data_IF_251593338067
#
_entry.id   IF_251593338067
#
_cell.length_a   1.000
_cell.length_b   1.000
_cell.length_c   1.000
_cell.angle_alpha   90.00
_cell.angle_beta   90.00
_cell.angle_gamma   90.00
#
_symmetry.space_group_name_H-M   'P 1'
#
loop_
_entity.id
_entity.type
_entity.pdbx_description
1 polymer ?
#
# COMPACT_ATOMS: atom_id res chain seq x y z
N UNK A 1 7.33 -26.13 -8.75
CA UNK A 1 8.26 -25.41 -8.07
C UNK A 1 7.63 -24.98 -7.17
N UNK A 2 8.09 -25.20 -5.98
CA UNK A 2 7.31 -24.81 -4.98
C UNK A 2 8.11 -23.20 -4.16
N UNK A 3 7.71 -22.08 -3.90
CA UNK A 3 8.14 -20.80 -3.57
C UNK A 3 8.57 -20.78 -1.67
N UNK A 4 9.36 -20.36 -1.15
CA UNK A 4 9.78 -20.68 -0.27
C UNK A 4 8.68 -19.74 0.40
N UNK A 5 8.19 -19.97 1.80
CA UNK A 5 7.38 -18.81 2.84
C UNK A 5 8.30 -17.97 3.32
N UNK A 6 8.31 -16.92 3.02
CA UNK A 6 9.19 -15.97 4.43
C UNK A 6 8.37 -15.21 5.21
N UNK A 7 9.19 -14.50 6.24
CA UNK A 7 8.58 -14.02 7.49
C UNK A 7 8.37 -12.78 7.37
N UNK A 8 7.76 -11.93 8.03
CA UNK A 8 7.89 -10.71 8.09
C UNK A 8 7.50 -10.99 9.55
N UNK A 9 8.23 -10.11 10.44
CA UNK A 9 8.03 -10.24 11.62
C UNK A 9 7.41 -9.11 12.03
N UNK A 10 5.91 -9.64 11.59
CA UNK A 10 4.79 -9.11 12.63
C UNK A 10 5.22 -8.75 14.15
N UNK A 11 5.09 -7.53 14.75
CA UNK A 11 5.26 -7.36 16.31
C UNK A 11 3.56 -7.40 15.91
N UNK A 12 2.72 -8.63 16.49
CA UNK A 12 1.61 -9.28 17.00
C UNK A 12 1.42 -8.64 18.13
N UNK A 13 0.82 -7.23 18.25
CA UNK A 13 -0.12 -7.06 19.22
C UNK A 13 -2.04 -7.91 19.38
N UNK A 14 -1.25 -9.24 20.10
CA UNK A 14 -2.84 -10.21 19.95
C UNK A 14 -3.57 -9.11 20.95
N UNK A 15 -4.67 -9.14 19.84
CA UNK A 15 -6.10 -8.67 20.31
C UNK A 15 -6.50 -10.02 20.17
N UNK A 16 -6.38 -10.45 21.34
CA UNK A 16 -7.32 -12.12 21.93
C UNK A 16 -9.00 -11.52 22.03
N UNK A 17 -9.77 -11.82 21.01
CA UNK A 17 -10.91 -11.48 21.13
C UNK A 17 -12.07 -12.94 22.20
N UNK A 18 -12.36 -12.37 23.22
CA UNK A 18 -12.70 -13.45 24.05
C UNK A 18 -14.34 -14.48 23.37
N UNK A 19 -14.45 -15.33 23.06
CA UNK A 19 -15.40 -16.18 22.69
C UNK A 19 -16.37 -16.04 24.07
N UNK A 20 -17.17 -15.91 23.84
CA UNK A 20 -18.35 -16.05 25.12
C UNK A 20 -18.89 -17.32 25.23
N UNK A 21 -19.09 -17.84 26.46
CA UNK A 21 -19.71 -18.66 26.65
C UNK A 21 -20.14 -18.92 28.50
N UNK A 22 -21.21 -18.32 28.58
CA UNK A 22 -21.78 -18.75 30.11
C UNK A 22 -21.39 -18.72 31.52
N UNK A 23 -21.79 -17.40 32.31
CA UNK A 23 -21.13 -18.19 33.31
C UNK A 23 -21.19 -16.88 34.31
N UNK A 24 -22.34 -16.53 35.32
CA UNK A 24 -22.61 -15.18 36.25
C UNK A 24 -21.42 -15.75 37.15
N UNK A 25 -20.72 -14.69 37.96
CA UNK A 25 -21.04 -14.18 39.11
C UNK A 25 -20.53 -12.87 39.60
N UNK A 26 -20.97 -12.00 40.31
CA UNK A 26 -21.10 -11.26 40.97
C UNK A 26 -19.76 -10.03 40.73
N UNK A 27 -20.28 -8.96 41.69
CA UNK A 27 -19.93 -7.27 41.42
C UNK A 27 -18.40 -7.34 42.53
N UNK A 28 -17.83 -7.03 43.22
CA UNK A 28 -16.75 -6.00 43.96
C UNK A 28 -17.01 -4.38 43.80
N UNK A 29 -17.25 -3.90 44.88
CA UNK A 29 -18.28 -2.90 45.48
C UNK A 29 -16.54 -1.50 45.18
N UNK A 30 -17.26 -0.18 44.63
CA UNK A 30 -16.59 1.14 44.86
C UNK A 30 -15.40 1.60 46.23
N UNK A 31 -14.19 1.91 45.54
CA UNK A 31 -13.45 3.64 46.44
C UNK A 31 -12.94 4.38 45.13
N UNK A 32 -13.60 5.55 45.52
CA UNK A 32 -13.02 6.90 45.56
C UNK A 32 -11.71 7.26 44.47
N UNK A 33 -12.68 8.44 43.19
CA UNK A 33 -11.90 9.78 43.02
C UNK A 33 -10.30 9.92 42.06
N UNK A 34 -10.94 10.29 40.37
CA UNK A 34 -10.46 11.53 40.32
C UNK A 34 -10.80 11.74 39.05
N UNK A 35 -11.48 12.70 38.72
CA UNK A 35 -12.22 13.48 37.74
C UNK A 35 -11.50 13.98 37.02
N UNK A 36 -11.22 13.52 35.35
CA UNK A 36 -10.96 14.21 34.23
C UNK A 36 -11.83 13.87 33.19
N UNK A 37 -12.60 15.11 32.37
CA UNK A 37 -13.30 15.32 31.67
C UNK A 37 -13.27 14.78 30.40
N UNK A 38 -14.33 14.24 29.47
CA UNK A 38 -14.17 13.48 28.33
C UNK A 38 -13.93 14.64 27.46
N UNK A 39 -12.99 15.20 26.81
CA UNK A 39 -12.07 15.05 25.07
C UNK A 39 -11.28 15.53 24.32
N UNK A 40 -10.50 15.89 23.88
CA UNK A 40 -9.25 16.06 23.57
C UNK A 40 -8.32 14.49 23.61
N UNK A 41 -8.17 13.29 22.87
CA UNK A 41 -7.02 12.93 22.85
C UNK A 41 -7.80 11.51 22.26
N UNK A 42 -8.16 11.52 20.80
CA UNK A 42 -8.42 10.16 20.13
C UNK A 42 -8.19 10.90 18.75
N UNK A 43 -7.65 11.80 18.43
CA UNK A 43 -7.08 11.56 16.43
C UNK A 43 -6.53 10.62 16.27
N UNK A 44 -6.41 9.48 16.61
CA UNK A 44 -5.91 8.36 15.89
C UNK A 44 -6.22 8.18 13.88
N UNK A 45 -4.95 8.63 13.60
CA UNK A 45 -4.51 8.96 12.40
C UNK A 45 -4.60 7.17 11.98
N UNK A 46 -5.06 6.15 12.10
CA UNK A 46 -5.09 5.20 11.24
C UNK A 46 -4.87 5.20 10.18
N UNK A 47 -3.36 5.23 9.81
CA UNK A 47 -2.70 5.03 8.47
C UNK A 47 -2.60 3.31 8.65
N UNK A 48 -3.65 2.87 8.20
CA UNK A 48 -3.76 1.22 7.60
C UNK A 48 -2.88 1.12 6.42
N UNK A 49 -1.84 0.71 6.39
CA UNK A 49 -0.55 0.26 5.27
C UNK A 49 -1.42 -1.32 5.02
N UNK A 50 -2.21 -1.24 3.95
CA UNK A 50 -2.54 -2.46 3.95
C UNK A 50 -2.03 -3.20 2.74
N UNK A 51 -0.86 -3.60 2.86
CA UNK A 51 0.15 -4.31 1.94
C UNK A 51 -0.82 -5.59 0.84
N UNK A 52 -1.45 -5.18 -0.07
CA UNK A 52 -2.41 -6.65 -0.75
C UNK A 52 -1.41 -7.01 -1.65
N UNK A 53 -0.92 -8.13 -1.24
CA UNK A 53 -0.25 -8.64 -2.15
C UNK A 53 -1.22 -9.60 -2.82
N UNK A 54 -1.53 -8.97 -4.25
CA UNK A 54 -2.38 -9.34 -4.97
C UNK A 54 -1.35 -10.25 -6.50
N UNK A 55 -1.73 -11.87 -5.98
CA UNK A 55 -1.29 -13.28 -6.87
C UNK A 55 -1.88 -13.38 -8.20
N UNK A 56 -3.39 -12.68 -8.71
CA UNK A 56 -3.63 -13.07 -9.62
C UNK A 56 -4.59 -11.65 -10.27
N UNK A 57 -4.99 -10.99 -11.91
CA UNK A 57 -5.76 -10.78 -12.49
C UNK A 57 -6.79 -11.40 -12.38
N UNK A 58 -7.92 -11.11 -11.38
CA UNK A 58 -9.07 -11.61 -11.48
C UNK A 58 -9.72 -10.11 -11.38
N UNK A 59 -11.48 -10.20 -11.73
CA UNK A 59 -12.24 -9.35 -11.19
C UNK A 59 -12.61 -9.39 -9.87
N UNK A 60 -12.27 -10.31 -9.19
CA UNK A 60 -12.60 -10.75 -7.34
C UNK A 60 -11.22 -9.14 -6.91
N UNK A 61 -10.34 -8.87 -7.75
CA UNK A 61 -9.30 -8.57 -7.05
C UNK A 61 -10.31 -7.03 -6.42
N UNK A 62 -10.63 -6.78 -7.52
CA UNK A 62 -11.69 -5.00 -7.28
C UNK A 62 -12.32 -5.19 -5.85
N UNK A 63 -13.14 -6.47 -6.18
CA UNK A 63 -14.18 -6.42 -5.33
C UNK A 63 -14.12 -6.87 -3.31
N UNK A 64 -12.48 -7.54 -3.54
CA UNK A 64 -12.05 -7.81 -2.71
C UNK A 64 -11.51 -6.63 -1.90
N UNK A 65 -10.69 -5.99 -2.69
CA UNK A 65 -9.88 -4.24 -2.21
C UNK A 65 -11.28 -3.38 -1.60
N UNK A 66 -12.73 -3.44 -2.41
CA UNK A 66 -13.67 -2.93 -2.18
C UNK A 66 -14.24 -3.19 -0.70
N UNK A 67 -14.38 -4.50 -0.73
CA UNK A 67 -14.25 -5.32 0.91
C UNK A 67 -13.85 -4.57 2.27
N UNK A 68 -12.14 -4.97 1.83
CA UNK A 68 -11.12 -4.32 3.16
C UNK A 68 -11.09 -3.07 3.14
N UNK A 69 -11.59 -1.81 1.86
CA UNK A 69 -11.50 0.06 1.94
C UNK A 69 -12.73 0.36 2.98
N UNK A 70 -13.77 -0.66 2.80
CA UNK A 70 -15.12 -0.76 3.91
C UNK A 70 -15.04 -0.78 5.33
N UNK A 71 -14.10 -1.92 5.31
CA UNK A 71 -13.97 -2.53 6.58
C UNK A 71 -12.89 -1.54 6.93
N UNK A 72 -12.03 -0.74 6.55
CA UNK A 72 -11.13 -0.34 7.14
C UNK A 72 -11.94 0.88 7.75
N UNK A 73 -13.18 1.61 6.72
CA UNK A 73 -13.62 3.03 7.05
C UNK A 73 -14.42 2.63 8.04
N UNK A 74 -15.19 1.53 8.28
CA UNK A 74 -16.14 1.12 9.30
C UNK A 74 -15.77 1.21 10.58
N UNK A 75 -14.86 -0.11 10.44
CA UNK A 75 -14.26 -1.20 11.58
C UNK A 75 -13.09 -0.21 12.02
N UNK A 76 -12.29 0.42 11.36
CA UNK A 76 -10.93 0.62 11.80
C UNK A 76 -11.22 2.34 11.73
N UNK A 77 -12.45 2.76 11.27
CA UNK A 77 -12.35 4.41 11.30
C UNK A 77 -11.34 5.13 10.76
N UNK A 78 -10.78 4.25 9.29
CA UNK A 78 -9.71 5.57 8.43
C UNK A 78 -10.33 5.91 7.68
N UNK A 79 -9.90 7.62 7.92
CA UNK A 79 -9.93 8.66 7.42
C UNK A 79 -9.37 8.86 5.64
N UNK A 80 -8.24 7.69 5.68
CA UNK A 80 -7.36 8.78 4.54
C UNK A 80 -6.96 6.88 4.44
N UNK A 81 -7.15 6.70 3.34
CA UNK A 81 -6.32 5.42 2.89
C UNK A 81 -5.34 5.43 1.64
N UNK A 82 -3.97 4.89 1.86
CA UNK A 82 -3.06 4.72 0.99
C UNK A 82 -3.02 3.10 0.63
N UNK A 83 -2.32 2.97 -1.20
CA UNK A 83 -2.15 1.81 -1.37
C UNK A 83 -0.75 1.56 -2.32
N UNK A 84 0.19 0.61 -1.91
CA UNK A 84 1.37 0.23 -2.12
C UNK A 84 0.92 -1.21 -2.89
N UNK A 85 1.49 -1.15 -3.75
CA UNK A 85 1.87 -2.19 -4.78
C UNK A 85 3.41 -2.97 -5.27
N UNK A 86 3.44 -4.50 -4.88
CA UNK A 86 4.63 -4.54 -5.67
C UNK A 86 4.49 -5.40 -7.02
N UNK A 87 5.34 -5.12 -8.27
CA UNK A 87 4.83 -5.78 -9.53
C UNK A 87 3.07 -6.15 -9.84
N UNK A 88 2.85 -7.44 -9.63
CA UNK A 88 1.39 -7.71 -10.27
C UNK A 88 0.50 -6.66 -9.11
N UNK A 89 1.34 -6.34 -7.74
CA UNK A 89 0.29 -5.24 -7.02
C UNK A 89 1.00 -3.91 -7.44
N UNK A 90 1.62 -3.74 -8.13
CA UNK A 90 1.78 -2.37 -8.88
C UNK A 90 0.91 -2.10 -9.96
N UNK A 91 0.98 -3.12 -10.24
CA UNK A 91 -0.52 -3.42 -11.85
C UNK A 91 -1.92 -2.66 -11.31
N UNK A 92 -1.79 -3.55 -10.10
CA UNK A 92 -3.10 -3.58 -9.66
C UNK A 92 -3.28 -2.06 -9.03
N UNK A 93 -2.65 -1.42 -8.12
CA UNK A 93 -2.35 0.01 -7.98
C UNK A 93 -2.89 0.88 -8.96
N UNK A 94 -2.23 0.82 -10.16
CA UNK A 94 -2.73 1.82 -11.42
C UNK A 94 -3.93 1.03 -11.62
N UNK A 95 -4.70 -0.02 -11.44
CA UNK A 95 -5.90 0.03 -12.01
C UNK A 95 -7.45 0.72 -10.36
N UNK A 96 -6.47 0.41 -9.31
CA UNK A 96 -7.32 1.14 -8.53
C UNK A 96 -7.31 2.25 -8.64
N UNK A 97 -6.54 3.10 -8.45
CA UNK A 97 -5.99 4.79 -8.73
C UNK A 97 -7.11 5.33 -9.90
N UNK A 98 -7.32 4.58 -11.01
CA UNK A 98 -8.30 4.70 -12.06
C UNK A 98 -9.43 4.76 -11.81
N UNK A 99 -10.22 3.92 -10.84
CA UNK A 99 -11.24 3.94 -10.98
C UNK A 99 -11.71 3.62 -9.27
N UNK A 100 -10.87 3.95 -8.02
CA UNK A 100 -11.62 3.96 -6.59
C UNK A 100 -11.62 5.28 -6.31
N UNK A 101 -12.96 5.78 -6.02
CA UNK A 101 -12.50 7.14 -5.57
C UNK A 101 -12.19 7.27 -3.72
N UNK A 102 -12.41 5.92 -3.22
CA UNK A 102 -11.90 5.86 -1.80
C UNK A 102 -10.34 6.31 -1.43
N UNK A 103 -9.57 5.94 -2.07
CA UNK A 103 -8.12 6.49 -1.64
C UNK A 103 -8.14 7.54 -1.94
N UNK A 104 -6.83 7.69 -1.72
CA UNK A 104 -6.15 9.21 -0.97
C UNK A 104 -4.81 9.14 -1.86
N UNK A 105 -4.02 7.89 -1.90
CA UNK A 105 -2.61 7.73 -3.05
C UNK A 105 -2.42 6.51 -3.11
N UNK A 106 -1.28 5.87 -4.48
CA UNK A 106 -1.09 4.91 -4.66
C UNK A 106 0.52 4.67 -4.37
N UNK A 107 0.83 4.05 -4.48
CA UNK A 107 2.61 3.73 -5.22
C UNK A 107 2.66 2.48 -5.15
N UNK A 108 2.97 2.58 -7.04
CA UNK A 108 3.20 1.43 -8.31
C UNK A 108 4.28 1.22 -7.96
N UNK A 109 4.83 0.02 -7.54
CA UNK A 109 6.11 -0.90 -7.64
C UNK A 109 6.44 -1.68 -8.82
N UNK A 110 6.93 -1.25 -10.10
CA UNK A 110 7.70 -2.19 -11.25
C UNK A 110 6.23 -2.77 -11.70
N UNK A 111 5.02 -2.30 -11.74
CA UNK A 111 3.98 -2.34 -12.32
C UNK A 111 3.69 -2.06 -13.91
N UNK A 112 3.48 -3.60 -14.18
CA UNK A 112 2.90 -3.89 -16.05
C UNK A 112 1.84 -2.85 -16.02
N UNK A 113 1.71 -2.02 -17.02
CA UNK A 113 0.64 -0.94 -17.12
C UNK A 113 -0.19 -1.69 -18.20
N UNK A 114 0.40 -1.72 -19.36
CA UNK A 114 -0.37 -2.46 -20.34
C UNK A 114 -1.63 -3.85 -20.30
N UNK A 115 -1.63 -4.09 -18.86
CA UNK A 115 -2.68 -5.07 -18.67
C UNK A 115 -4.14 -4.33 -18.52
N UNK A 116 -4.48 -2.98 -18.96
CA UNK A 116 -5.60 -1.98 -18.68
C UNK A 116 -5.42 -0.82 -19.63
N UNK A 117 -5.91 -1.39 -20.69
CA UNK A 117 -6.65 -0.85 -21.81
C UNK A 117 -6.51 0.88 -21.92
N UNK A 118 -4.96 1.37 -22.13
CA UNK A 118 -4.49 2.31 -22.27
C UNK A 118 -5.58 3.57 -20.99
N UNK A 119 -5.93 3.47 -20.61
CA UNK A 119 -6.07 4.03 -19.49
C UNK A 119 -4.96 4.64 -18.41
N UNK A 120 -5.25 6.42 -18.36
CA UNK A 120 -4.26 7.07 -17.92
C UNK A 120 -4.44 8.36 -17.06
N UNK A 121 -5.89 8.35 -16.99
CA UNK A 121 -7.05 9.61 -16.14
C UNK A 121 -6.63 8.91 -14.69
N UNK A 122 -5.91 9.08 -14.03
CA UNK A 122 -5.82 8.74 -12.03
C UNK A 122 -6.88 9.89 -11.95
N UNK A 123 -7.13 9.09 -10.73
CA UNK A 123 -8.27 9.79 -9.54
C UNK A 123 -7.67 10.77 -8.50
N UNK A 124 -6.40 10.01 -8.57
CA UNK A 124 -5.80 10.32 -7.09
C UNK A 124 -4.19 10.11 -7.30
N UNK A 125 -3.14 10.98 -6.65
CA UNK A 125 -1.78 11.10 -6.57
C UNK A 125 -1.38 9.98 -6.61
N UNK A 126 -0.31 9.55 -7.78
CA UNK A 126 -0.20 7.86 -7.47
C UNK A 126 1.84 8.29 -8.09
N UNK A 127 2.55 7.80 -7.08
CA UNK A 127 3.68 7.41 -7.20
C UNK A 127 4.00 5.79 -8.16
N UNK A 128 4.99 6.05 -9.23
CA UNK A 128 5.72 5.01 -9.94
C UNK A 128 7.28 4.93 -10.11
N UNK A 129 7.31 3.63 -9.40
CA UNK A 129 8.74 3.44 -9.29
C UNK A 129 9.13 2.30 -10.44
N UNK A 130 10.39 2.27 -11.32
CA UNK A 130 10.80 1.53 -12.32
C UNK A 130 12.41 1.33 -12.06
N UNK A 131 12.42 -0.01 -12.36
CA UNK A 131 14.27 -0.08 -12.62
C UNK A 131 14.97 -0.36 -14.00
N UNK A 132 15.84 0.50 -14.02
CA UNK A 132 16.13 0.36 -15.38
C UNK A 132 16.36 -0.71 -15.89
N UNK A 133 16.82 -1.87 -15.52
CA UNK A 133 17.60 -3.08 -16.00
C UNK A 133 16.65 -4.11 -15.60
N UNK A 134 15.21 -3.71 -15.89
CA UNK A 134 14.00 -4.82 -15.44
C UNK A 134 13.77 -5.64 -17.02
N UNK A 135 14.01 -6.42 -16.96
CA UNK A 135 13.68 -7.69 -18.31
C UNK A 135 12.52 -7.70 -18.40
N UNK A 136 11.43 -7.44 -17.36
CA UNK A 136 10.01 -7.87 -17.52
C UNK A 136 9.16 -6.49 -18.06
N UNK A 137 9.65 -5.18 -17.86
CA UNK A 137 9.43 -4.19 -17.53
C UNK A 137 10.00 -2.98 -18.69
N UNK A 138 10.27 -3.34 -19.98
CA UNK A 138 10.96 -2.31 -21.36
C UNK A 138 10.80 -0.99 -20.87
N UNK A 139 11.79 -0.12 -20.75
CA UNK A 139 11.91 1.11 -20.52
C UNK A 139 11.03 2.05 -21.63
N UNK A 140 10.76 1.69 -22.84
CA UNK A 140 9.72 1.90 -23.97
C UNK A 140 8.53 1.92 -23.30
N UNK A 141 7.70 1.34 -21.84
CA UNK A 141 6.75 1.10 -22.16
C UNK A 141 6.41 2.06 -20.91
N UNK A 142 7.44 2.16 -20.20
CA UNK A 142 7.73 3.34 -19.00
C UNK A 142 7.79 4.49 -19.58
N UNK A 143 8.26 4.52 -20.56
CA UNK A 143 8.06 6.14 -21.36
C UNK A 143 6.93 6.51 -22.10
N UNK A 144 6.14 5.31 -22.38
CA UNK A 144 5.01 5.46 -22.97
C UNK A 144 3.92 5.79 -21.96
N UNK A 145 4.20 5.14 -20.89
CA UNK A 145 3.55 5.55 -19.02
C UNK A 145 3.79 6.59 -18.81
N UNK A 146 4.42 7.38 -18.97
CA UNK A 146 4.79 8.69 -18.64
C UNK A 146 4.50 10.07 -19.72
N UNK A 147 4.31 9.52 -20.88
CA UNK A 147 4.00 10.25 -22.00
C UNK A 147 2.35 10.53 -22.00
N UNK A 148 1.32 9.23 -21.55
CA UNK A 148 0.35 9.10 -21.36
C UNK A 148 -0.05 10.19 -20.10
N UNK A 149 0.46 9.73 -19.10
CA UNK A 149 -0.03 10.30 -17.46
C UNK A 149 0.01 11.92 -17.96
N UNK A 150 1.04 12.64 -18.30
CA UNK A 150 1.42 13.75 -19.14
C UNK A 150 0.13 14.49 -19.84
N UNK A 151 0.25 13.37 -21.19
CA UNK A 151 -1.74 13.69 -21.59
C UNK A 151 -2.74 14.02 -20.69
N UNK A 152 -2.87 12.74 -20.13
CA UNK A 152 -4.45 12.41 -20.00
C UNK A 152 -4.92 12.92 -18.37
N UNK A 153 -3.75 12.73 -17.21
CA UNK A 153 -3.51 12.81 -16.03
C UNK A 153 -3.73 14.06 -15.05
N UNK A 154 -4.64 14.04 -14.90
CA UNK A 154 -4.93 15.69 -13.81
C UNK A 154 -4.41 15.67 -12.38
N UNK A 155 -4.19 14.24 -12.15
CA UNK A 155 -3.96 13.98 -10.65
C UNK A 155 -2.25 13.90 -9.99
N UNK A 156 -1.95 14.43 -9.30
CA UNK A 156 -0.09 14.55 -8.92
C UNK A 156 0.28 13.54 -9.59
N UNK A 157 1.53 13.67 -10.18
CA UNK A 157 2.02 12.05 -10.40
C UNK A 157 3.77 11.91 -10.26
N UNK A 158 4.42 11.09 -10.06
CA UNK A 158 5.95 10.97 -10.28
C UNK A 158 5.95 9.43 -10.82
N UNK A 159 7.23 9.67 -11.64
CA UNK A 159 7.87 8.12 -12.40
C UNK A 159 8.97 8.35 -12.05
N UNK A 160 9.77 7.20 -12.02
CA UNK A 160 11.31 7.34 -10.83
C UNK A 160 11.18 6.01 -11.57
N UNK A 161 12.81 6.64 -12.06
CA UNK A 161 13.59 5.27 -12.93
C UNK A 161 14.95 4.85 -12.23
N UNK A 162 15.00 3.91 -11.12
CA UNK A 162 16.28 3.91 -10.36
C UNK A 162 17.47 3.17 -11.53
N UNK A 163 18.34 3.80 -11.85
CA UNK A 163 19.77 3.04 -12.87
C UNK A 163 20.45 1.90 -12.09
N UNK A 164 20.77 0.96 -13.25
CA UNK A 164 21.19 -0.24 -12.36
C UNK A 164 20.77 -1.34 -11.69
N UNK A 165 19.33 -0.68 -11.55
CA UNK A 165 18.47 -1.80 -10.50
C UNK A 165 17.57 -2.66 -11.54
N UNK A 166 17.43 -3.60 -11.04
CA UNK A 166 16.47 -4.77 -11.63
C UNK A 166 14.92 -4.90 -11.06
N UNK A 167 14.04 -5.37 -11.39
CA UNK A 167 13.18 -6.34 -11.14
C UNK A 167 12.80 -6.46 -9.52
N UNK A 168 12.37 -5.78 -8.84
CA UNK A 168 11.79 -6.02 -7.70
C UNK A 168 13.04 -5.45 -6.59
N UNK A 169 13.96 -5.03 -7.17
CA UNK A 169 15.25 -4.30 -6.14
C UNK A 169 14.70 -3.86 -4.91
N UNK A 170 13.47 -2.61 -4.72
CA UNK A 170 12.92 -2.09 -3.40
C UNK A 170 12.50 -3.13 -2.15
N UNK A 171 11.97 -4.69 -2.54
CA UNK A 171 11.45 -5.78 -1.76
C UNK A 171 12.42 -6.71 -1.52
N UNK A 172 13.76 -6.26 -1.89
CA UNK A 172 15.06 -7.24 -1.50
C UNK A 172 15.20 -7.43 -0.23
N UNK A 173 15.08 -8.68 0.49
CA UNK A 173 15.64 -8.75 1.88
C UNK A 173 17.11 -8.31 2.20
N UNK A 174 16.88 -7.86 3.63
CA UNK A 174 18.74 -7.00 3.99
C UNK A 174 19.66 -8.00 3.83
N UNK A 175 19.59 -9.48 3.58
CA UNK A 175 20.00 -10.37 3.33
C UNK A 175 20.65 -10.36 1.99
N UNK A 176 19.64 -10.27 0.88
CA UNK A 176 20.27 -10.47 -0.26
C UNK A 176 20.08 -8.99 -0.78
N UNK A 177 20.85 -7.61 -0.27
CA UNK A 177 20.87 -6.63 -0.80
C UNK A 177 22.89 -6.42 -0.76
N UNK A 178 22.81 -6.51 -2.17
CA UNK A 178 24.15 -5.84 -2.87
C UNK A 178 24.93 -4.67 -2.58
N UNK A 179 26.33 -4.30 -1.72
CA UNK A 179 26.55 -3.15 -1.40
C UNK A 179 26.20 -1.89 -2.45
N UNK A 180 26.34 -2.32 -3.41
CA UNK A 180 25.97 -1.07 -5.00
C UNK A 180 24.45 -0.92 -4.96
N UNK A 181 24.12 -1.97 -4.65
CA UNK A 181 22.50 -1.37 -4.83
C UNK A 181 21.28 -1.24 -3.75
N UNK A 182 22.42 -1.04 -2.22
CA UNK A 182 21.57 -0.62 -1.27
C UNK A 182 21.28 0.73 -1.11
N UNK A 183 21.70 1.84 -1.93
CA UNK A 183 21.89 3.32 -1.76
C UNK A 183 20.47 3.31 -2.46
N UNK A 184 19.92 3.18 -3.92
CA UNK A 184 19.22 2.91 -4.57
C UNK A 184 17.67 1.86 -4.60
N UNK A 185 17.75 1.01 -3.21
CA UNK A 185 16.74 0.28 -2.57
C UNK A 185 16.38 1.47 -1.24
N UNK A 186 17.07 2.06 -0.79
CA UNK A 186 17.08 2.94 0.67
C UNK A 186 16.31 3.96 -0.28
N UNK A 187 16.79 4.85 -1.34
CA UNK A 187 16.08 5.78 -1.32
C UNK A 187 14.56 5.35 -2.03
N UNK A 188 14.56 4.34 -2.83
CA UNK A 188 13.15 3.83 -3.04
C UNK A 188 12.54 3.91 -2.09
N UNK A 189 12.71 2.90 -1.34
CA UNK A 189 11.59 2.60 0.29
C UNK A 189 11.45 4.43 0.63
N UNK A 190 12.37 5.13 1.02
CA UNK A 190 11.97 6.32 1.56
C UNK A 190 11.32 7.19 0.45
N UNK A 191 11.39 6.90 -0.64
CA UNK A 191 10.71 7.72 -1.75
C UNK A 191 9.17 7.27 -1.55
N UNK A 192 8.43 5.75 -1.43
CA UNK A 192 7.35 5.30 -0.79
C UNK A 192 6.93 6.18 0.28
N UNK A 193 8.09 6.24 1.65
CA UNK A 193 7.09 6.97 2.67
C UNK A 193 6.91 8.08 2.30
N UNK A 194 7.77 9.00 1.59
CA UNK A 194 7.86 10.53 1.43
C UNK A 194 6.09 10.91 1.01
N UNK A 195 6.02 9.30 -0.40
CA UNK A 195 4.54 10.19 -1.18
C UNK A 195 3.76 9.53 -0.02
N UNK A 196 3.51 8.86 0.54
CA UNK A 196 2.73 8.68 1.76
C UNK A 196 2.22 9.79 2.37
N UNK A 197 3.29 9.74 3.19
CA UNK A 197 3.58 11.56 4.42
C UNK A 197 3.09 12.15 3.47
N UNK A 198 2.75 12.70 2.00
CA UNK A 198 2.84 14.27 1.67
C UNK A 198 1.05 13.54 1.25
N UNK A 199 0.35 12.76 1.20
CA UNK A 199 -0.86 12.87 0.87
C UNK A 199 -1.79 11.76 1.67
N UNK A 200 -1.54 10.93 2.67
CA UNK A 200 -1.94 10.53 3.30
C UNK A 200 -1.64 11.18 4.84
#
# INVERSE_FOLDING_TARGET
LSLPSFPFPVHSNHLLVPRGSSGSPQLPTRSSSSSQSPNTAAQTAASVRCLCYLNSLSFTCLREVDVILKYLQEQCSAKKIGVVGFCWGGAAVHHLMLKNPHLRAGVSNYGKCKFFEDRYSLLHPTLFIFAEKDDHIPLEQVTLLEQKLKENCKADYEVKIYPGQTHGFVHRKREDINPQDKPYIEEGRKDMINWLNKYI
#
